data_IF_040015043830
#
_entry.id   IF_040015043830
#
_cell.length_a   1.000
_cell.length_b   1.000
_cell.length_c   1.000
_cell.angle_alpha   90.00
_cell.angle_beta   90.00
_cell.angle_gamma   90.00
#
_symmetry.space_group_name_H-M   'P 1'
#
loop_
_entity.id
_entity.type
_entity.pdbx_description
1 polymer ?
#
# COMPACT_ATOMS: atom_id res chain seq x y z
N UNK A 1 6.78 -29.58 -16.00
CA UNK A 1 5.71 -29.89 -15.31
C UNK A 1 4.72 -28.26 -14.83
N UNK A 2 3.53 -27.84 -15.98
CA UNK A 2 3.06 -26.84 -15.91
C UNK A 2 2.03 -26.85 -14.63
N UNK A 3 1.83 -26.28 -13.78
CA UNK A 3 1.00 -26.37 -12.62
C UNK A 3 -0.49 -25.30 -13.44
N UNK A 4 -1.03 -25.84 -13.65
CA UNK A 4 -2.24 -24.82 -13.48
C UNK A 4 -3.12 -24.64 -12.43
N UNK A 5 -2.93 -23.04 -12.68
CA UNK A 5 -3.57 -22.43 -11.34
C UNK A 5 -4.82 -22.52 -11.74
N UNK A 6 -5.79 -22.92 -10.94
CA UNK A 6 -7.15 -23.00 -10.78
C UNK A 6 -7.66 -21.09 -11.19
N UNK A 7 -8.81 -21.85 -12.51
CA UNK A 7 -9.32 -21.04 -12.70
C UNK A 7 -10.16 -20.13 -12.03
N UNK A 8 -10.40 -18.96 -11.40
CA UNK A 8 -11.56 -18.37 -11.47
C UNK A 8 -11.04 -16.84 -11.14
N UNK A 9 -10.38 -16.08 -12.74
CA UNK A 9 -10.18 -15.04 -12.39
C UNK A 9 -11.17 -14.56 -13.27
N UNK A 10 -11.85 -13.30 -12.64
CA UNK A 10 -12.97 -12.65 -13.10
C UNK A 10 -12.47 -12.03 -14.55
N UNK A 11 -12.72 -11.87 -15.82
CA UNK A 11 -12.78 -10.73 -16.89
C UNK A 11 -12.46 -9.42 -16.39
N UNK A 12 -11.64 -8.32 -16.69
CA UNK A 12 -11.75 -7.18 -16.35
C UNK A 12 -13.25 -6.49 -17.04
N UNK A 13 -13.73 -5.91 -15.90
CA UNK A 13 -14.84 -4.82 -16.54
C UNK A 13 -14.31 -4.27 -17.49
N UNK A 14 -15.03 -4.39 -18.74
CA UNK A 14 -15.18 -3.30 -19.77
C UNK A 14 -15.07 -1.29 -19.28
N UNK A 15 -14.14 -1.20 -20.35
CA UNK A 15 -14.20 0.63 -19.50
C UNK A 15 -15.50 1.25 -19.55
N UNK A 16 -16.53 0.53 -20.71
CA UNK A 16 -17.49 1.57 -20.76
C UNK A 16 -18.62 0.92 -19.73
N UNK A 17 -18.41 0.43 -18.51
CA UNK A 17 -19.18 0.08 -17.22
C UNK A 17 -18.50 0.69 -15.99
N UNK A 18 -17.37 1.21 -16.10
CA UNK A 18 -16.69 1.64 -14.85
C UNK A 18 -17.68 3.08 -14.56
N UNK A 19 -18.30 2.95 -13.31
CA UNK A 19 -18.80 4.03 -12.70
C UNK A 19 -17.55 4.87 -12.53
N UNK A 20 -18.49 6.16 -12.65
CA UNK A 20 -16.73 7.43 -12.57
C UNK A 20 -17.19 7.28 -10.98
N UNK A 21 -16.34 6.63 -10.38
CA UNK A 21 -16.37 7.55 -8.60
C UNK A 21 -15.58 8.60 -8.28
N UNK A 22 -15.11 9.30 -9.67
CA UNK A 22 -14.80 10.85 -9.37
C UNK A 22 -15.90 11.70 -9.48
N UNK A 23 -17.28 10.91 -10.67
CA UNK A 23 -18.59 11.98 -10.58
C UNK A 23 -19.09 11.66 -9.17
N UNK A 24 -19.41 10.21 -8.85
CA UNK A 24 -19.47 9.99 -7.80
C UNK A 24 -19.40 11.07 -6.38
N UNK A 25 -18.46 11.09 -6.09
CA UNK A 25 -17.74 11.73 -5.22
C UNK A 25 -17.81 13.22 -5.90
N UNK A 26 -17.62 13.87 -7.08
CA UNK A 26 -17.96 15.14 -7.00
C UNK A 26 -19.36 15.52 -7.06
N UNK A 27 -20.51 14.49 -7.32
CA UNK A 27 -21.98 14.67 -6.73
C UNK A 27 -22.30 14.71 -5.54
N UNK A 28 -21.48 13.69 -4.71
CA UNK A 28 -20.92 14.26 -3.13
C UNK A 28 -21.05 15.15 -2.80
N UNK A 29 -22.11 16.34 -2.71
CA UNK A 29 -22.17 17.48 -1.77
C UNK A 29 -21.55 17.03 -0.14
N UNK A 30 -20.77 17.30 0.17
CA UNK A 30 -19.61 16.65 1.38
C UNK A 30 -20.60 18.16 2.45
N UNK A 31 -21.15 18.72 2.35
CA UNK A 31 -21.86 19.77 2.78
C UNK A 31 -23.23 19.44 2.91
N UNK A 32 -24.51 19.18 4.31
CA UNK A 32 -25.62 19.72 3.68
C UNK A 32 -26.19 21.07 3.46
N UNK A 33 -27.46 21.02 3.27
CA UNK A 33 -28.14 22.89 3.18
C UNK A 33 -27.54 23.58 4.05
N UNK A 34 -26.82 23.13 5.59
CA UNK A 34 -27.14 23.76 6.83
C UNK A 34 -24.84 23.77 7.07
N UNK A 35 -24.55 23.26 6.06
CA UNK A 35 -23.18 23.63 6.30
C UNK A 35 -22.12 22.13 6.57
N UNK A 36 -23.52 21.20 7.27
CA UNK A 36 -22.45 20.74 7.94
C UNK A 36 -22.27 18.81 6.98
N UNK A 37 -21.04 18.37 7.54
CA UNK A 37 -20.37 17.44 6.56
C UNK A 37 -21.28 16.54 6.65
N UNK A 38 -21.42 15.51 5.50
CA UNK A 38 -22.14 14.38 5.32
C UNK A 38 -21.80 12.88 4.95
N UNK A 39 -21.21 12.59 6.11
CA UNK A 39 -19.94 11.62 6.23
C UNK A 39 -20.86 10.15 5.72
N UNK A 40 -22.06 10.08 5.88
CA UNK A 40 -22.65 8.94 5.11
C UNK A 40 -22.58 8.73 3.87
N UNK A 41 -22.94 9.80 3.24
CA UNK A 41 -22.04 9.89 1.68
C UNK A 41 -20.93 9.74 0.98
N UNK A 42 -20.16 9.69 1.88
CA UNK A 42 -18.52 9.62 1.57
C UNK A 42 -17.98 8.23 2.08
N UNK A 43 -19.11 7.47 3.33
CA UNK A 43 -19.05 5.70 2.85
C UNK A 43 -19.70 5.17 2.00
N UNK A 44 -20.64 5.57 1.62
CA UNK A 44 -21.35 5.15 0.14
C UNK A 44 -20.71 5.19 -0.94
N UNK A 45 -19.76 5.95 -1.22
CA UNK A 45 -18.74 6.52 -2.26
C UNK A 45 -17.55 5.51 -2.44
N UNK A 46 -16.98 4.92 -0.59
CA UNK A 46 -15.85 4.25 -0.33
C UNK A 46 -16.88 2.73 -1.00
N UNK A 47 -17.83 2.40 -0.34
CA UNK A 47 -18.54 0.83 -0.61
C UNK A 47 -18.51 0.69 -2.30
N UNK A 48 -19.16 1.77 -2.84
CA UNK A 48 -19.34 1.16 -4.20
C UNK A 48 -18.03 1.81 -4.87
N UNK A 49 -17.05 2.06 -4.93
CA UNK A 49 -15.39 2.13 -5.35
C UNK A 49 -15.05 0.22 -4.80
N UNK A 50 -15.52 -0.59 -3.95
CA UNK A 50 -14.98 -1.27 -3.09
C UNK A 50 -15.75 -2.44 -4.14
N UNK A 51 -17.10 -2.48 -4.25
CA UNK A 51 -17.95 -3.17 -4.92
C UNK A 51 -17.30 -3.47 -6.60
N UNK A 52 -17.23 -2.09 -7.33
CA UNK A 52 -17.21 -2.12 -8.53
C UNK A 52 -15.81 -1.91 -8.99
N UNK A 53 -14.51 -1.53 -8.05
CA UNK A 53 -13.17 -1.58 -8.62
C UNK A 53 -12.29 -2.43 -7.94
N UNK A 54 -12.27 -2.45 -6.77
CA UNK A 54 -10.77 -3.34 -5.33
C UNK A 54 -11.41 -4.50 -5.46
N UNK A 55 -12.72 -5.00 -5.52
CA UNK A 55 -13.04 -6.46 -5.10
C UNK A 55 -12.56 -7.02 -6.46
N UNK A 56 -13.21 -6.61 -7.57
CA UNK A 56 -13.13 -7.43 -8.36
C UNK A 56 -11.77 -7.08 -9.61
N UNK A 57 -10.74 -6.35 -8.91
CA UNK A 57 -9.17 -6.04 -9.17
C UNK A 57 -8.84 -6.76 -8.04
N UNK A 58 -8.58 -7.33 -7.38
CA UNK A 58 -8.24 -8.36 -6.37
C UNK A 58 -7.92 -9.76 -6.58
N UNK A 59 -6.40 -9.83 -6.75
CA UNK A 59 -6.31 -11.41 -6.96
C UNK A 59 -6.79 -12.24 -4.74
N UNK A 60 -7.37 -13.24 -4.87
CA UNK A 60 -7.96 -13.75 -4.22
C UNK A 60 -6.87 -15.13 -4.38
N UNK A 61 -6.23 -15.26 -2.97
CA UNK A 61 -5.54 -16.71 -2.47
C UNK A 61 -6.85 -17.87 -1.81
N UNK A 62 -6.42 -18.76 -1.98
CA UNK A 62 -6.90 -20.06 -1.06
C UNK A 62 -6.86 -19.88 0.67
N UNK A 63 -5.33 -19.57 0.97
CA UNK A 63 -4.63 -19.69 2.02
C UNK A 63 -3.66 -18.42 2.12
N UNK A 64 -3.11 -18.29 3.17
CA UNK A 64 -2.14 -16.98 3.33
C UNK A 64 -0.56 -17.56 3.23
N UNK A 65 -0.55 -19.16 2.48
CA UNK A 65 0.56 -19.96 2.77
C UNK A 65 0.82 -19.77 1.18
N UNK A 66 -0.25 -19.98 0.27
CA UNK A 66 -0.38 -19.88 -1.17
C UNK A 66 0.17 -18.31 -1.90
N UNK A 67 -0.17 -17.50 -0.57
CA UNK A 67 -0.22 -16.00 -1.07
C UNK A 67 1.19 -15.73 -0.96
N UNK A 68 1.61 -16.59 0.15
CA UNK A 68 2.83 -15.58 0.48
C UNK A 68 3.97 -16.34 -0.90
N UNK A 69 4.40 -17.46 -0.67
CA UNK A 69 4.62 -18.58 -1.54
C UNK A 69 4.31 -17.69 -3.36
N UNK A 70 3.20 -17.38 -3.79
CA UNK A 70 3.58 -16.88 -4.64
C UNK A 70 4.21 -14.97 -4.86
N UNK A 71 3.72 -14.21 -3.63
CA UNK A 71 4.47 -13.08 -3.45
C UNK A 71 6.01 -13.44 -4.04
N UNK A 72 6.32 -14.31 -3.19
CA UNK A 72 8.11 -14.45 -3.19
C UNK A 72 8.70 -15.00 -4.19
N UNK A 73 7.92 -16.12 -4.62
CA UNK A 73 8.06 -16.74 -6.04
C UNK A 73 8.30 -15.54 -7.08
N UNK A 74 7.14 -14.38 -7.58
CA UNK A 74 6.88 -13.34 -8.15
C UNK A 74 7.67 -12.30 -8.03
N UNK A 75 8.59 -12.39 -7.02
CA UNK A 75 9.62 -11.37 -6.30
C UNK A 75 8.96 -9.82 -5.88
N UNK A 76 7.89 -10.39 -5.62
CA UNK A 76 7.12 -8.92 -4.74
C UNK A 76 7.11 -8.69 -3.90
N UNK A 77 7.59 -9.88 -2.51
CA UNK A 77 8.01 -9.68 -1.04
C UNK A 77 9.36 -10.12 -1.33
N UNK A 78 10.17 -9.63 -0.40
CA UNK A 78 11.77 -9.79 0.02
C UNK A 78 11.47 -10.96 0.67
N UNK A 79 12.02 -12.57 0.61
CA UNK A 79 12.03 -13.26 1.21
C UNK A 79 13.15 -13.35 2.05
N UNK A 80 13.93 -12.46 2.82
CA UNK A 80 14.90 -12.31 3.94
C UNK A 80 13.97 -11.82 4.75
N UNK A 81 12.74 -10.93 4.79
CA UNK A 81 11.97 -10.69 5.95
C UNK A 81 11.04 -11.92 5.89
N UNK A 82 10.86 -12.52 5.37
CA UNK A 82 9.59 -14.12 5.90
C UNK A 82 10.84 -14.69 6.80
N UNK A 83 11.84 -15.13 6.51
CA UNK A 83 12.48 -16.42 6.71
C UNK A 83 12.59 -15.69 8.26
N UNK A 84 13.23 -14.77 8.34
CA UNK A 84 13.30 -14.20 9.85
C UNK A 84 12.44 -14.70 10.76
N UNK A 85 10.98 -15.26 10.85
CA UNK A 85 10.09 -15.70 11.42
C UNK A 85 9.84 -17.21 11.25
N UNK A 86 8.62 -17.56 12.05
CA UNK A 86 8.56 -19.22 11.95
C UNK A 86 7.13 -18.79 11.17
N UNK A 87 6.13 -19.61 10.53
CA UNK A 87 4.98 -19.55 9.44
C UNK A 87 4.07 -19.25 10.40
N UNK A 88 4.29 -20.22 11.41
CA UNK A 88 3.28 -20.17 12.39
C UNK A 88 2.64 -18.66 12.70
N UNK A 89 3.59 -17.72 13.21
CA UNK A 89 4.00 -16.40 13.90
C UNK A 89 3.11 -15.85 12.79
N UNK A 90 3.56 -15.53 11.41
CA UNK A 90 3.41 -14.55 10.21
C UNK A 90 1.52 -15.18 10.16
N UNK A 91 1.29 -16.24 10.30
CA UNK A 91 0.10 -16.35 10.30
C UNK A 91 -0.75 -16.28 11.13
N UNK A 92 -0.46 -15.92 12.84
CA UNK A 92 -1.13 -15.51 13.54
C UNK A 92 -1.00 -13.74 13.76
N UNK A 93 -0.27 -13.25 13.21
CA UNK A 93 0.33 -11.70 13.04
C UNK A 93 -0.85 -10.77 12.03
N UNK A 94 -0.91 -12.19 10.48
CA UNK A 94 -1.77 -11.60 9.61
C UNK A 94 -3.51 -12.20 10.09
N UNK A 95 -3.68 -13.06 10.67
CA UNK A 95 -4.67 -13.05 11.29
C UNK A 95 -5.46 -11.89 12.91
N UNK A 96 -4.38 -11.45 13.69
CA UNK A 96 -4.63 -10.21 14.24
C UNK A 96 -4.78 -9.20 13.77
N UNK A 97 -4.24 -8.93 12.55
CA UNK A 97 -4.43 -7.24 11.90
C UNK A 97 -5.79 -7.56 11.39
N UNK A 98 -6.43 -8.80 10.15
CA UNK A 98 -7.68 -8.97 9.99
C UNK A 98 -8.68 -9.08 10.89
N UNK A 99 -8.73 -9.83 12.45
CA UNK A 99 -9.08 -9.09 13.60
C UNK A 99 -9.70 -7.92 13.67
N UNK A 100 -8.89 -6.57 13.01
CA UNK A 100 -9.36 -5.52 13.45
C UNK A 100 -10.76 -4.98 12.61
N UNK A 101 -10.93 -5.70 11.67
CA UNK A 101 -12.16 -5.76 10.53
C UNK A 101 -11.97 -3.82 10.18
N UNK A 102 -10.79 -3.80 9.72
CA UNK A 102 -10.53 -2.50 8.98
C UNK A 102 -11.25 -1.94 8.34
N UNK A 103 -11.81 -0.41 7.92
CA UNK A 103 -12.18 0.05 7.28
C UNK A 103 -12.18 1.50 7.24
N UNK A 104 -11.78 2.08 5.99
CA UNK A 104 -11.55 3.53 5.68
C UNK A 104 -12.52 3.85 6.07
N UNK A 105 -12.44 5.66 6.69
CA UNK A 105 -13.03 6.12 7.09
C UNK A 105 -13.62 7.29 5.90
N UNK A 106 -13.60 7.73 4.90
CA UNK A 106 -13.14 8.45 3.91
C UNK A 106 -12.95 7.37 2.39
N UNK A 107 -13.47 7.78 1.54
CA UNK A 107 -13.72 7.43 0.24
C UNK A 107 -12.20 7.53 -0.36
N UNK A 108 -11.98 9.04 0.37
CA UNK A 108 -10.44 9.73 -0.15
C UNK A 108 -9.03 8.56 -0.20
N UNK A 109 -9.35 8.60 1.35
CA UNK A 109 -8.43 7.48 1.99
C UNK A 109 -8.15 6.03 1.61
N UNK A 110 -9.13 5.41 0.78
CA UNK A 110 -9.79 4.18 -0.07
C UNK A 110 -8.95 4.10 -1.13
N UNK A 111 -9.30 5.28 -1.81
CA UNK A 111 -9.10 5.40 -3.12
C UNK A 111 -6.96 5.84 -3.20
N UNK A 112 -6.61 6.87 -2.35
CA UNK A 112 -5.25 6.82 -2.24
C UNK A 112 -4.61 6.02 -1.76
N UNK A 113 -5.01 4.53 -0.83
CA UNK A 113 -4.49 3.55 -0.68
C UNK A 113 -4.27 2.77 -1.76
N UNK A 114 -5.36 2.62 -2.51
CA UNK A 114 -5.21 1.54 -3.45
C UNK A 114 -4.77 1.98 -4.66
N UNK A 115 -4.78 3.29 -4.82
CA UNK A 115 -3.96 3.69 -6.21
C UNK A 115 -2.69 3.34 -6.07
N UNK A 116 -2.00 3.91 -4.85
CA UNK A 116 -0.90 4.63 -4.46
C UNK A 116 0.00 3.70 -3.93
N UNK A 117 -0.75 2.98 -2.33
CA UNK A 117 0.03 2.01 -1.59
C UNK A 117 -0.09 0.76 -1.92
N UNK A 118 -0.86 0.56 -1.84
CA UNK A 118 -0.84 -1.44 -2.25
C UNK A 118 -0.60 -1.78 -3.27
N UNK A 119 0.36 -2.81 -2.88
CA UNK A 119 1.16 -3.99 -3.65
C UNK A 119 0.21 -4.10 -5.36
N UNK A 120 0.58 -3.55 -5.95
CA UNK A 120 -0.16 -4.19 -7.81
C UNK A 120 0.68 -5.27 -8.25
N UNK A 121 0.03 -5.98 -9.13
CA UNK A 121 0.67 -6.59 -10.34
C UNK A 121 2.02 -5.81 -10.52
N UNK A 122 2.43 -6.16 -11.55
CA UNK A 122 3.60 -5.57 -12.35
C UNK A 122 3.22 -4.48 -13.37
N UNK A 123 2.21 -5.05 -14.12
CA UNK A 123 1.19 -4.82 -15.51
C UNK A 123 0.28 -3.44 -14.61
N UNK A 124 0.13 -3.10 -13.29
CA UNK A 124 -0.87 -2.55 -12.54
C UNK A 124 -2.14 -2.27 -12.08
N UNK A 125 -2.57 -3.92 -13.03
CA UNK A 125 -3.78 -4.01 -13.49
C UNK A 125 -4.47 -4.46 -12.24
N UNK A 126 -3.68 -5.23 -11.16
CA UNK A 126 -4.51 -6.08 -9.78
C UNK A 126 -3.64 -5.98 -9.00
N UNK A 127 -4.54 -5.82 -8.02
CA UNK A 127 -4.20 -5.75 -6.35
C UNK A 127 -3.59 -7.21 -5.43
N UNK A 128 -2.69 -7.14 -4.87
CA UNK A 128 -2.21 -8.53 -4.59
C UNK A 128 -2.39 -7.96 -2.82
N UNK A 129 -2.37 -6.98 -2.12
CA UNK A 129 -2.56 -6.66 -1.12
C UNK A 129 -3.77 -5.96 -0.49
N UNK A 130 -3.84 -6.34 0.81
CA UNK A 130 -5.33 -5.26 1.46
C UNK A 130 -4.25 -4.68 2.57
N UNK A 131 -5.58 -3.52 3.23
CA UNK A 131 -4.69 -2.74 3.90
C UNK A 131 -4.04 -3.93 5.56
N UNK A 132 -4.75 -4.56 5.73
CA UNK A 132 -4.07 -5.54 6.55
C UNK A 132 -2.71 -6.45 6.33
N UNK A 133 -2.92 -6.71 4.89
CA UNK A 133 -1.67 -7.11 4.83
C UNK A 133 -0.34 -6.12 4.45
N UNK A 134 -0.52 -5.19 4.39
CA UNK A 134 0.27 -4.37 4.16
C UNK A 134 1.19 -4.11 5.58
N UNK A 135 -0.59 -3.50 6.59
CA UNK A 135 -0.02 -3.17 7.17
C UNK A 135 1.10 -4.26 8.12
N UNK A 136 0.83 -5.69 8.20
CA UNK A 136 1.51 -7.19 8.84
C UNK A 136 2.86 -6.71 8.03
N UNK A 137 2.86 -6.93 6.34
CA UNK A 137 4.38 -7.03 6.07
C UNK A 137 5.00 -5.88 6.61
N UNK A 138 4.71 -4.34 6.88
CA UNK A 138 5.44 -3.43 6.89
C UNK A 138 5.94 -3.84 8.84
N UNK A 139 5.06 -4.26 9.19
CA UNK A 139 5.58 -4.60 10.87
C UNK A 139 6.36 -6.00 10.94
N UNK A 140 6.61 -6.96 9.94
CA UNK A 140 7.58 -7.90 10.22
C UNK A 140 8.95 -7.04 9.89
N UNK A 141 8.71 -6.33 8.63
CA UNK A 141 10.22 -5.81 8.12
C UNK A 141 10.67 -4.65 9.48
N UNK A 142 9.85 -3.67 9.78
CA UNK A 142 10.16 -2.77 10.57
C UNK A 142 11.05 -3.82 12.13
N UNK A 143 10.06 -4.47 12.73
CA UNK A 143 10.82 -5.66 13.52
C UNK A 143 11.98 -6.48 13.30
N UNK A 144 12.35 -6.98 12.14
CA UNK A 144 13.61 -7.01 12.04
C UNK A 144 13.87 -8.37 13.14
N UNK A 145 13.02 -9.84 13.06
CA UNK A 145 12.55 -10.69 13.74
C UNK A 145 12.22 -10.27 14.97
N UNK A 146 12.07 -9.09 15.38
CA UNK A 146 11.20 -8.71 17.01
C UNK A 146 9.89 -9.61 16.64
N UNK A 147 9.76 -10.55 17.65
CA UNK A 147 8.20 -11.16 17.33
C UNK A 147 6.83 -10.18 17.97
N UNK A 148 7.74 -9.83 19.47
CA UNK A 148 7.04 -8.86 20.12
C UNK A 148 6.64 -7.28 19.73
N UNK A 149 7.89 -6.82 19.11
CA UNK A 149 7.42 -5.56 18.54
C UNK A 149 6.88 -5.78 17.14
N UNK A 150 6.62 -6.48 16.29
CA UNK A 150 6.28 -6.60 15.20
C UNK A 150 4.19 -6.91 15.50
N UNK A 151 4.12 -7.40 16.48
CA UNK A 151 2.28 -7.79 17.42
C UNK A 151 2.38 -5.85 17.53
N UNK A 152 3.16 -5.57 17.98
CA UNK A 152 2.99 -4.25 18.98
C UNK A 152 2.75 -3.40 17.53
N UNK A 153 3.51 -2.96 16.72
CA UNK A 153 3.54 -2.58 15.44
C UNK A 153 2.53 -2.58 14.41
N UNK A 154 1.64 -3.66 14.45
CA UNK A 154 0.57 -3.98 13.89
C UNK A 154 -0.46 -2.96 14.47
N UNK A 155 -0.63 -3.78 16.32
CA UNK A 155 -1.88 -3.08 17.04
C UNK A 155 -1.63 -1.19 16.91
N UNK A 156 -0.34 -1.12 17.07
CA UNK A 156 -0.38 0.80 16.87
C UNK A 156 -0.87 1.57 15.52
N UNK A 157 -0.86 0.40 14.11
CA UNK A 157 -0.41 1.07 13.08
C UNK A 157 -2.37 0.93 12.84
N UNK A 158 -2.75 -0.73 12.85
CA UNK A 158 -4.23 -0.48 13.16
C UNK A 158 -5.20 0.02 13.58
N UNK A 159 -4.95 0.35 15.22
CA UNK A 159 -5.59 1.52 16.08
C UNK A 159 -5.13 2.85 15.61
N UNK A 160 -4.19 3.14 14.55
CA UNK A 160 -4.04 4.69 13.92
C UNK A 160 -3.44 5.24 15.41
N UNK A 161 -2.56 4.78 16.04
CA UNK A 161 -1.60 5.54 16.88
C UNK A 161 -0.12 5.59 16.00
N UNK A 162 -0.10 4.89 15.64
CA UNK A 162 1.45 5.11 14.66
C UNK A 162 0.93 4.92 13.53
N UNK A 163 1.67 5.84 12.62
CA UNK A 163 1.59 6.17 11.31
C UNK A 163 3.12 5.67 10.48
N UNK A 164 3.52 4.86 9.51
CA UNK A 164 4.71 4.82 8.89
C UNK A 164 4.63 6.05 8.12
N UNK A 165 5.34 6.52 7.67
CA UNK A 165 6.33 7.49 7.03
C UNK A 165 5.96 7.42 5.34
N UNK A 166 5.29 7.99 4.62
CA UNK A 166 4.87 7.23 3.17
C UNK A 166 5.95 5.95 2.44
N UNK A 167 7.03 6.54 2.12
CA UNK A 167 8.17 5.60 2.04
C UNK A 167 8.28 4.05 2.49
N UNK A 168 8.03 4.20 3.67
CA UNK A 168 8.60 3.02 4.81
C UNK A 168 6.94 2.32 3.93
N UNK A 169 6.00 2.47 4.45
CA UNK A 169 4.80 1.85 4.36
C UNK A 169 4.38 1.69 2.99
N UNK A 170 4.72 2.15 2.07
CA UNK A 170 4.98 2.07 0.46
C UNK A 170 6.21 1.14 0.13
N UNK A 171 7.01 0.79 0.89
CA UNK A 171 8.61 -0.16 0.14
C UNK A 171 8.93 -1.39 1.10
N UNK A 172 8.20 -1.11 2.17
CA UNK A 172 8.68 -1.95 3.96
C UNK A 172 8.23 -3.40 2.97
N UNK A 173 9.33 -4.20 3.05
CA UNK A 173 9.31 -6.28 2.81
C UNK A 173 8.83 -6.49 1.53
N UNK A 174 9.01 -5.39 0.54
CA UNK A 174 9.06 -5.65 -0.88
C UNK A 174 10.22 -6.32 -1.54
N UNK A 175 10.61 -7.00 -2.57
CA UNK A 175 11.48 -7.72 -2.99
C UNK A 175 12.16 -5.98 -3.80
N UNK A 176 11.46 -5.51 -4.54
CA UNK A 176 11.64 -4.76 -5.51
C UNK A 176 11.12 -3.24 -4.79
N UNK A 177 11.97 -2.54 -4.00
CA UNK A 177 11.81 -1.40 -3.04
C UNK A 177 12.51 -0.46 -3.31
N UNK A 178 11.83 0.64 -3.28
CA UNK A 178 12.66 2.11 -3.58
C UNK A 178 13.02 2.54 -2.18
N UNK A 179 13.64 4.08 -1.85
CA UNK A 179 14.06 4.28 -0.86
C UNK A 179 12.91 3.89 0.65
N UNK A 180 13.82 3.94 1.69
CA UNK A 180 12.65 4.62 2.98
C UNK A 180 12.02 5.48 3.65
N UNK A 181 12.49 6.68 3.19
CA UNK A 181 12.83 8.14 3.09
C UNK A 181 12.73 8.94 1.99
N UNK A 182 11.97 9.76 2.36
CA UNK A 182 11.65 10.86 1.57
C UNK A 182 11.70 12.60 1.45
N UNK A 183 12.68 12.39 2.90
CA UNK A 183 13.31 13.47 3.38
C UNK A 183 14.97 13.54 3.38
N UNK A 184 15.13 14.84 3.00
CA UNK A 184 16.78 14.93 3.33
C UNK A 184 17.63 16.27 3.45
N UNK A 185 18.22 15.90 4.89
CA UNK A 185 18.37 17.32 5.74
C UNK A 185 19.63 17.45 5.52
N UNK A 186 19.80 18.72 5.19
CA UNK A 186 21.02 19.56 4.79
C UNK A 186 20.97 20.45 5.74
N UNK A 187 22.85 21.22 6.16
CA UNK A 187 22.74 22.22 6.83
C UNK A 187 23.36 23.31 6.03
N UNK A 188 23.17 24.11 5.74
CA UNK A 188 23.07 24.99 4.76
C UNK A 188 23.86 26.29 5.65
N UNK A 189 25.44 26.79 5.48
CA UNK A 189 25.88 27.72 5.93
C UNK A 189 25.65 28.98 5.37
N UNK A 190 25.57 30.26 5.70
CA UNK A 190 25.27 31.17 5.01
C UNK A 190 26.62 31.93 4.12
N UNK A 191 27.08 30.98 2.85
CA UNK A 191 27.72 31.77 2.12
C UNK A 191 27.19 30.90 0.58
N UNK A 192 27.72 31.37 -0.39
CA UNK A 192 27.36 31.17 -1.89
C UNK A 192 27.81 29.38 -2.01
N UNK A 193 28.65 28.78 -1.40
CA UNK A 193 29.98 27.90 -2.29
C UNK A 193 28.35 26.71 -0.95
N UNK A 194 28.08 26.68 0.07
CA UNK A 194 27.47 26.15 0.83
C UNK A 194 26.16 25.98 0.13
N UNK A 195 25.72 26.92 0.12
CA UNK A 195 24.28 27.16 -0.48
C UNK A 195 24.25 26.58 -2.18
N UNK A 196 25.69 26.90 -2.94
CA UNK A 196 25.67 25.90 -4.17
C UNK A 196 25.74 24.28 -3.90
N UNK A 197 26.40 23.69 -2.73
CA UNK A 197 26.36 22.38 -2.73
C UNK A 197 25.21 21.71 -2.25
N UNK A 198 24.14 22.55 -1.59
CA UNK A 198 23.15 22.07 -1.30
C UNK A 198 22.28 22.24 -2.23
N UNK A 199 22.27 23.57 -2.78
CA UNK A 199 21.12 23.16 -4.35
C UNK A 199 21.41 21.55 -5.42
N UNK A 200 22.77 21.82 -5.74
CA UNK A 200 23.41 20.37 -6.53
C UNK A 200 23.24 19.38 -5.62
N UNK A 201 23.23 19.21 -4.13
CA UNK A 201 22.86 17.99 -3.60
C UNK A 201 21.35 17.71 -3.79
N UNK A 202 20.59 18.68 -3.67
CA UNK A 202 19.14 18.40 -3.78
C UNK A 202 19.01 18.02 -5.12
N UNK A 203 19.51 18.75 -6.36
CA UNK A 203 18.85 18.27 -7.91
C UNK A 203 19.54 16.82 -7.96
N UNK A 204 20.90 16.54 -7.16
CA UNK A 204 20.85 14.98 -7.84
C UNK A 204 20.44 14.67 -7.27
N UNK A 205 19.79 14.37 -5.62
CA UNK A 205 18.72 13.06 -4.99
C UNK A 205 17.59 13.05 -5.76
N UNK A 206 17.13 13.98 -6.22
CA UNK A 206 16.05 14.54 -6.34
C UNK A 206 15.52 13.71 -7.84
N UNK A 207 16.35 13.95 -9.15
CA UNK A 207 16.27 13.61 -9.92
C UNK A 207 16.58 12.11 -9.84
N UNK A 208 17.26 11.14 -9.18
CA UNK A 208 17.57 9.77 -8.90
C UNK A 208 15.91 9.22 -8.61
N UNK A 209 15.20 9.40 -7.59
CA UNK A 209 13.89 9.42 -6.59
C UNK A 209 13.11 9.25 -8.12
N UNK A 210 13.09 10.09 -8.84
CA UNK A 210 11.94 10.30 -10.32
C UNK A 210 12.40 9.65 -10.51
N UNK A 211 13.54 8.83 -11.48
CA UNK A 211 14.06 7.96 -12.29
C UNK A 211 13.88 6.54 -11.87
N UNK A 212 13.22 6.08 -10.67
CA UNK A 212 12.98 4.67 -10.10
C UNK A 212 11.41 4.89 -9.73
N UNK A 213 11.14 6.06 -10.06
CA UNK A 213 9.25 5.73 -10.11
C UNK A 213 8.84 5.77 -11.86
N UNK A 214 9.67 6.07 -12.22
CA UNK A 214 9.38 6.12 -13.83
C UNK A 214 9.79 4.64 -14.34
N UNK A 215 10.90 4.03 -13.72
CA UNK A 215 10.93 2.85 -14.28
C UNK A 215 10.02 1.26 -14.05
N UNK A 216 9.69 1.93 -12.63
CA UNK A 216 8.59 1.13 -12.62
C UNK A 216 7.50 0.65 -13.48
N UNK A 217 7.09 1.72 -14.29
CA UNK A 217 6.01 2.11 -15.58
C UNK A 217 6.44 1.07 -16.96
N UNK A 218 7.72 0.97 -17.22
CA UNK A 218 8.15 0.60 -18.47
C UNK A 218 9.37 -0.72 -18.38
N UNK A 219 8.75 -1.13 -17.78
CA UNK A 219 9.23 -2.80 -17.65
C UNK A 219 7.88 -4.04 -17.44
#
# INVERSE_FOLDING_TARGET
MSTQLGKTVAEPVKPEEQLDYHALNAMLNLYDANGKIQFDKDREAANQFFLQHVNQNTVYFHDLEEKIDYLINNKYYDPQVIEQYDFSFIKELFKRAYAYKFRFKSFLGAYKYYTSYTLKTFDGRRYLERFEDRVSMTALFLADGDTGLAEHLVDEIMTGRFQPATPTFLNAGKAQRGELVSCFLLRIEDNMESIGRSINSCLLYTSDAADEEDSGILA
#
